data_IF_346549722628
#
_entry.id   IF_346549722628
#
_cell.length_a   1.000
_cell.length_b   1.000
_cell.length_c   1.000
_cell.angle_alpha   90.00
_cell.angle_beta   90.00
_cell.angle_gamma   90.00
#
_symmetry.space_group_name_H-M   'P 1'
#
loop_
_entity.id
_entity.type
_entity.pdbx_description
1 polymer ?
#
# COMPACT_ATOMS: atom_id res chain seq x y z
N UNK A 1 10.21 -12.39 -28.27
CA UNK A 1 10.11 -12.82 -27.37
C UNK A 1 10.79 -14.07 -27.24
N UNK A 2 12.17 -14.20 -26.60
CA UNK A 2 12.46 -15.04 -26.82
C UNK A 2 12.72 -16.47 -24.78
N UNK A 3 12.24 -17.29 -25.54
CA UNK A 3 11.71 -18.52 -24.00
C UNK A 3 12.86 -17.97 -22.82
N UNK A 4 13.76 -18.05 -23.20
CA UNK A 4 14.51 -17.27 -21.78
C UNK A 4 14.30 -16.01 -21.02
N UNK A 5 13.99 -15.10 -22.13
CA UNK A 5 13.75 -13.87 -21.50
C UNK A 5 12.37 -13.90 -20.56
N UNK A 6 11.27 -15.22 -20.81
CA UNK A 6 10.72 -15.01 -20.28
C UNK A 6 10.38 -15.89 -19.09
N UNK A 7 11.84 -16.57 -18.89
CA UNK A 7 12.07 -17.98 -17.95
C UNK A 7 12.23 -16.69 -16.36
N UNK A 8 13.13 -15.71 -17.52
CA UNK A 8 14.20 -14.79 -16.30
C UNK A 8 13.08 -13.74 -15.60
N UNK A 9 12.04 -12.89 -16.52
CA UNK A 9 11.03 -13.00 -15.41
C UNK A 9 9.86 -13.80 -14.93
N UNK A 10 9.86 -14.50 -14.92
CA UNK A 10 8.84 -15.49 -13.65
C UNK A 10 9.75 -15.59 -12.81
N UNK A 11 11.02 -15.44 -12.65
CA UNK A 11 12.26 -16.07 -11.48
C UNK A 11 12.66 -14.59 -10.86
N UNK A 12 11.96 -13.55 -11.40
CA UNK A 12 12.08 -12.41 -11.09
C UNK A 12 11.45 -12.07 -8.75
N UNK A 13 12.24 -10.94 -8.32
CA UNK A 13 11.79 -10.68 -6.91
C UNK A 13 10.55 -9.89 -6.93
N UNK A 14 10.21 -9.13 -8.07
CA UNK A 14 9.15 -8.50 -8.51
C UNK A 14 8.19 -9.18 -8.91
N UNK A 15 7.98 -10.52 -9.41
CA UNK A 15 6.90 -11.82 -9.30
C UNK A 15 6.37 -12.31 -7.98
N UNK A 16 7.70 -12.72 -7.29
CA UNK A 16 7.18 -13.63 -5.94
C UNK A 16 6.91 -12.46 -4.76
N UNK A 17 7.51 -11.55 -4.67
CA UNK A 17 7.40 -10.72 -3.48
C UNK A 17 6.64 -9.75 -3.32
N UNK A 18 5.46 -9.37 -2.22
CA UNK A 18 3.94 -9.35 -2.33
C UNK A 18 4.58 -7.78 -1.50
N UNK A 19 5.23 -7.45 -0.64
CA UNK A 19 5.63 -6.49 0.16
C UNK A 19 6.24 -5.29 -0.58
N UNK A 20 5.50 -4.36 -0.86
CA UNK A 20 5.84 -2.90 -1.28
C UNK A 20 7.32 -2.45 -0.52
N UNK A 21 7.91 -2.79 0.63
CA UNK A 21 8.21 -1.96 1.36
C UNK A 21 9.92 -2.93 1.21
N UNK A 22 10.02 -3.94 0.56
CA UNK A 22 11.21 -4.94 -0.11
C UNK A 22 11.51 -4.95 -1.75
N UNK A 23 10.16 -4.22 -1.98
CA UNK A 23 10.79 -4.15 -3.61
C UNK A 23 12.00 -2.99 -3.48
N UNK A 24 13.24 -2.83 -3.89
CA UNK A 24 14.05 -1.36 -4.98
C UNK A 24 13.27 -1.07 -6.14
N UNK A 25 13.57 0.42 -6.07
CA UNK A 25 12.74 0.85 -7.00
C UNK A 25 12.51 0.43 -9.12
N UNK A 26 13.64 -0.68 -9.14
CA UNK A 26 13.90 -0.95 -10.55
C UNK A 26 12.92 -2.28 -10.27
N UNK A 27 12.80 -3.36 -9.10
CA UNK A 27 11.96 -3.93 -9.17
C UNK A 27 10.15 -3.92 -9.07
N UNK A 28 10.06 -2.33 -8.35
CA UNK A 28 8.82 -1.94 -8.12
C UNK A 28 8.48 -1.59 -10.11
N UNK A 29 9.49 -1.11 -10.83
CA UNK A 29 8.64 -0.99 -12.22
C UNK A 29 8.84 -2.23 -12.53
N UNK A 30 8.98 -3.11 -12.39
CA UNK A 30 8.69 -4.22 -12.95
C UNK A 30 7.20 -4.97 -12.43
N UNK A 31 7.22 -4.95 -11.36
CA UNK A 31 6.31 -5.16 -10.77
C UNK A 31 4.73 -4.35 -11.36
N UNK A 32 5.02 -3.12 -11.82
CA UNK A 32 3.77 -2.24 -12.16
C UNK A 32 3.61 -2.77 -13.41
N UNK A 33 4.64 -3.17 -14.04
CA UNK A 33 4.57 -3.66 -15.48
C UNK A 33 3.72 -5.17 -15.52
N UNK A 34 3.96 -5.87 -14.44
CA UNK A 34 3.10 -6.90 -14.33
C UNK A 34 1.52 -6.85 -13.33
N UNK A 35 1.30 -5.51 -13.64
CA UNK A 35 -0.22 -5.03 -13.21
C UNK A 35 -0.81 -5.31 -12.24
N UNK A 36 0.00 -5.45 -11.04
CA UNK A 36 -0.68 -5.94 -9.68
C UNK A 36 -1.22 -5.43 -9.14
N UNK A 37 -2.54 -6.20 -8.51
CA UNK A 37 -3.37 -5.45 -7.75
C UNK A 37 -3.49 -4.44 -6.10
N UNK A 38 -3.29 -3.30 -6.30
CA UNK A 38 -2.44 -2.81 -4.98
C UNK A 38 -3.36 -2.51 -4.07
N UNK A 39 -2.94 -3.39 -2.82
CA UNK A 39 -3.72 -2.85 -1.37
C UNK A 39 -3.07 -2.05 -0.57
N UNK A 40 -4.06 -1.51 -0.04
CA UNK A 40 -3.50 -0.23 0.84
C UNK A 40 -4.20 -0.48 2.34
N UNK A 41 -3.72 -1.11 3.01
CA UNK A 41 -4.53 -1.35 4.41
C UNK A 41 -4.38 -0.19 5.31
N UNK A 42 -5.69 0.29 6.03
CA UNK A 42 -5.88 1.89 6.40
C UNK A 42 -6.18 1.24 7.95
N UNK A 43 -6.37 1.70 8.88
CA UNK A 43 -6.81 1.49 9.99
C UNK A 43 -6.68 3.17 10.98
N UNK A 44 -7.25 2.88 12.35
CA UNK A 44 -6.93 4.13 13.05
C UNK A 44 -6.40 3.69 14.74
N UNK A 45 -5.18 4.34 15.00
CA UNK A 45 -4.55 4.71 16.26
C UNK A 45 -5.76 4.97 17.42
N UNK A 46 -6.81 3.95 17.71
CA UNK A 46 -8.07 4.81 18.56
C UNK A 46 -8.10 3.83 19.72
N UNK A 47 -8.89 4.21 20.88
CA UNK A 47 -9.05 3.70 22.11
C UNK A 47 -10.04 2.36 21.95
N UNK A 48 -10.07 1.01 21.96
CA UNK A 48 -10.72 0.21 22.28
C UNK A 48 -10.96 -0.41 23.64
N UNK A 49 -10.99 0.75 24.46
CA UNK A 49 -11.68 0.33 25.92
C UNK A 49 -10.15 -0.23 26.29
N UNK A 50 -10.52 -0.33 28.08
CA UNK A 50 -9.85 -1.01 28.35
C UNK A 50 -8.97 -2.75 28.20
N UNK A 51 -9.24 -3.59 27.58
CA UNK A 51 -9.09 -4.71 27.23
C UNK A 51 -8.79 -4.96 25.87
N UNK A 52 -8.33 -4.04 25.14
CA UNK A 52 -8.09 -4.33 23.88
C UNK A 52 -6.73 -2.80 23.48
N UNK A 53 -5.65 -3.04 22.82
CA UNK A 53 -4.99 -2.21 22.28
C UNK A 53 -5.29 -1.28 21.43
N UNK A 54 -4.58 -0.26 21.19
CA UNK A 54 -4.83 1.22 20.50
C UNK A 54 -5.02 1.21 18.81
N UNK A 55 -3.59 0.10 18.30
CA UNK A 55 -3.69 -0.14 17.18
C UNK A 55 -4.37 -1.34 16.50
N UNK A 56 -5.61 -2.14 17.27
CA UNK A 56 -5.70 -3.37 16.74
C UNK A 56 -6.69 -2.93 15.30
N UNK A 57 -7.31 -1.83 14.58
CA UNK A 57 -7.26 -1.84 13.67
C UNK A 57 -6.37 -1.71 12.37
N UNK A 58 -5.73 -0.97 12.71
CA UNK A 58 -4.09 -1.30 11.71
C UNK A 58 -3.50 -2.75 11.86
N UNK A 59 -3.24 -3.57 12.95
CA UNK A 59 -2.91 -4.57 12.96
C UNK A 59 -3.99 -5.43 12.31
N UNK A 60 -5.16 -6.04 12.51
CA UNK A 60 -6.11 -6.40 11.55
C UNK A 60 -6.03 -6.22 10.17
N UNK A 61 -6.31 -4.67 9.66
CA UNK A 61 -6.35 -4.61 8.46
C UNK A 61 -4.85 -5.01 7.94
N UNK A 62 -3.71 -4.67 8.54
CA UNK A 62 -2.38 -5.53 8.24
C UNK A 62 -1.75 -6.71 7.22
N UNK A 63 -2.75 -7.37 8.38
CA UNK A 63 -2.11 -8.81 8.80
C UNK A 63 -3.22 -9.55 7.55
N UNK A 64 -4.27 -9.22 7.12
CA UNK A 64 -5.40 -9.71 6.67
C UNK A 64 -5.06 -9.26 5.05
N UNK A 65 -4.32 -8.20 4.98
CA UNK A 65 -3.67 -7.63 3.54
C UNK A 65 -2.40 -8.56 3.22
N UNK A 66 -0.90 -8.73 4.09
CA UNK A 66 -0.39 -9.75 3.81
C UNK A 66 -0.69 -11.35 4.04
N UNK A 67 -1.67 -11.68 4.19
CA UNK A 67 -1.61 -12.97 3.99
C UNK A 67 -2.52 -12.99 2.97
N UNK A 68 -3.66 -12.06 2.26
CA UNK A 68 -3.76 -12.01 0.63
C UNK A 68 -2.57 -12.31 -0.38
N UNK A 69 -1.44 -11.07 0.16
CA UNK A 69 -0.18 -11.38 -0.14
C UNK A 69 0.61 -12.16 -0.78
N UNK A 70 0.42 -12.95 0.87
CA UNK A 70 1.21 -14.39 0.95
C UNK A 70 0.72 -15.74 -0.21
N UNK A 71 -0.84 -15.72 -0.69
CA UNK A 71 -1.58 -16.40 -1.36
C UNK A 71 -1.40 -16.21 -2.57
N UNK A 72 -1.51 -15.09 -2.84
CA UNK A 72 -1.49 -14.58 -4.24
C UNK A 72 -0.04 -13.41 -4.40
N UNK A 73 1.11 -13.62 -4.40
CA UNK A 73 2.03 -13.07 -4.62
C UNK A 73 2.30 -12.59 -5.75
N UNK A 74 2.21 -13.05 -7.10
CA UNK A 74 2.19 -12.67 -8.33
C UNK A 74 1.16 -11.82 -8.87
N UNK A 75 -0.27 -11.43 -7.98
CA UNK A 75 -0.87 -10.49 -8.16
C UNK A 75 -0.84 -9.09 -7.07
N UNK A 76 -0.55 -9.16 -6.32
CA UNK A 76 -1.02 -8.50 -5.41
C UNK A 76 0.19 -7.93 -4.62
N UNK A 77 0.18 -6.72 -4.67
CA UNK A 77 1.15 -5.62 -3.48
C UNK A 77 0.55 -4.90 -2.29
N UNK A 78 1.09 -5.14 -1.51
CA UNK A 78 0.87 -4.63 -0.21
C UNK A 78 1.51 -3.35 0.13
N UNK A 79 0.80 -2.14 0.43
CA UNK A 79 1.64 -0.76 1.19
C UNK A 79 2.26 -0.95 2.47
N UNK A 80 2.82 -0.54 3.04
CA UNK A 80 2.41 -0.02 4.23
C UNK A 80 1.09 1.09 4.91
N UNK A 81 1.06 0.18 5.82
CA UNK A 81 -0.58 0.47 6.87
C UNK A 81 -0.29 2.06 6.87
N UNK A 82 -1.84 2.65 6.56
CA UNK A 82 -1.95 3.79 7.13
C UNK A 82 -2.44 4.04 8.56
N UNK A 83 -1.57 4.52 9.13
CA UNK A 83 -2.26 4.06 10.78
C UNK A 83 -3.21 5.18 11.31
N UNK A 84 -3.21 6.32 11.03
CA UNK A 84 -4.14 7.74 11.03
C UNK A 84 -5.48 7.76 10.08
N UNK A 85 -6.44 7.37 10.36
CA UNK A 85 -7.54 7.66 9.76
C UNK A 85 -8.90 8.20 10.25
N UNK A 86 -10.31 9.07 10.04
CA UNK A 86 -10.61 9.52 10.69
C UNK A 86 -11.99 8.81 11.18
N UNK A 87 -11.65 8.19 12.56
CA UNK A 87 -12.64 7.27 13.70
C UNK A 87 -13.59 8.71 14.07
N UNK A 88 -14.86 8.20 14.04
CA UNK A 88 -16.15 9.46 14.34
C UNK A 88 -15.93 9.35 15.85
N UNK A 89 -15.43 8.18 16.40
CA UNK A 89 -15.56 7.97 18.17
C UNK A 89 -14.68 9.13 18.52
N UNK A 90 -13.99 9.83 18.01
CA UNK A 90 -13.16 10.86 18.78
C UNK A 90 -13.78 12.57 19.68
N UNK A 91 -14.96 12.35 20.07
CA UNK A 91 -15.65 13.67 20.53
C UNK A 91 -15.67 13.13 22.12
N UNK A 92 -15.49 12.34 22.45
CA UNK A 92 -15.17 12.46 24.11
C UNK A 92 -14.44 11.39 25.75
N UNK A 93 -13.09 11.37 24.94
CA UNK A 93 -12.10 11.00 26.01
C UNK A 93 -10.66 11.07 25.08
N UNK A 94 -9.97 11.46 25.86
CA UNK A 94 -8.66 12.02 25.67
C UNK A 94 -6.96 10.74 25.08
N UNK A 95 -7.49 10.36 24.21
CA UNK A 95 -6.68 9.31 23.09
C UNK A 95 -6.50 8.99 21.93
N UNK A 96 -8.05 9.38 21.35
CA UNK A 96 -8.55 9.48 19.74
C UNK A 96 -7.70 10.34 18.81
N UNK A 97 -7.13 10.15 17.42
CA UNK A 97 -6.63 11.20 16.94
C UNK A 97 -7.44 12.28 16.58
N UNK A 98 -7.33 13.62 17.08
CA UNK A 98 -8.25 14.39 16.54
C UNK A 98 -8.00 15.42 14.95
N UNK A 99 -9.04 15.49 14.29
CA UNK A 99 -9.02 16.09 12.89
C UNK A 99 -7.94 17.64 13.00
N UNK A 100 -8.11 18.03 14.03
CA UNK A 100 -7.33 19.27 14.84
C UNK A 100 -5.90 19.40 14.19
N UNK A 101 -5.42 18.46 14.26
CA UNK A 101 -3.85 18.25 14.53
C UNK A 101 -3.08 17.66 13.31
N UNK A 102 -3.79 17.86 11.80
CA UNK A 102 -3.22 17.23 10.85
C UNK A 102 -2.65 18.49 10.05
N UNK A 103 -0.84 18.49 9.75
CA UNK A 103 -0.49 19.03 9.04
C UNK A 103 -0.91 18.40 7.04
N UNK A 104 -1.75 19.25 6.29
CA UNK A 104 -1.80 19.35 4.84
C UNK A 104 -0.81 18.88 4.14
N UNK A 105 -0.68 16.98 4.14
CA UNK A 105 0.19 16.56 3.04
C UNK A 105 -0.20 15.65 2.44
N UNK A 106 -1.68 14.70 2.64
CA UNK A 106 -1.63 14.10 2.04
C UNK A 106 -3.34 14.44 0.70
N UNK A 107 -3.11 14.88 0.31
CA UNK A 107 -3.54 15.44 -1.50
C UNK A 107 -3.03 16.07 -2.37
N UNK A 108 -1.57 15.90 -3.12
CA UNK A 108 -0.82 15.90 -4.26
C UNK A 108 -1.61 14.93 -4.93
N UNK A 109 -2.97 15.15 -5.28
CA UNK A 109 -3.06 14.54 -6.89
C UNK A 109 -2.07 14.60 -7.73
N UNK A 110 -1.44 12.96 -8.16
CA UNK A 110 -0.30 12.98 -9.49
C UNK A 110 -0.86 13.39 -10.46
N UNK A 111 -1.21 14.64 -10.97
CA UNK A 111 -1.86 14.97 -12.34
C UNK A 111 -0.84 15.12 -13.17
N UNK A 112 0.07 14.15 -13.34
CA UNK A 112 1.23 14.10 -14.70
C UNK A 112 0.72 12.96 -15.28
N UNK A 113 -0.48 12.69 -15.98
CA UNK A 113 -0.30 11.65 -17.42
C UNK A 113 -1.02 12.78 -18.46
N UNK A 114 -0.13 13.53 -19.22
CA UNK A 114 -0.21 13.66 -20.66
C UNK A 114 0.84 13.78 -20.91
N UNK A 115 1.34 12.42 -21.53
CA UNK A 115 1.82 11.98 -22.78
C UNK A 115 1.63 13.21 -23.66
N UNK A 116 2.78 14.20 -24.13
CA UNK A 116 2.76 14.52 -25.29
C UNK A 116 3.78 13.54 -26.14
N UNK A 117 3.24 13.27 -27.46
CA UNK A 117 3.27 12.03 -28.23
C UNK A 117 4.88 13.18 -29.09
N UNK A 118 5.75 12.27 -29.74
CA UNK A 118 6.84 13.14 -30.46
C UNK A 118 6.33 12.83 -31.55
N UNK A 119 6.44 14.06 -32.66
CA UNK A 119 6.19 14.38 -33.74
C UNK A 119 7.27 14.11 -34.58
N UNK A 120 7.99 13.41 -35.28
CA UNK A 120 9.03 13.47 -36.33
C UNK A 120 8.75 12.93 -37.88
N UNK A 121 10.10 13.09 -38.54
CA UNK A 121 10.80 14.53 -38.42
C UNK A 121 10.09 15.99 -39.54
#
# INVERSE_FOLDING_TARGET
MNMAEADNRANSTAATEYRYNRLSWPELDEAIGLQKVVLLPTGSTEQHGRHLPLDVDVFLSEEVCLEIGRRAPDRVLVLPPVAYTLSPRSSSRSASTSPSRWPTTVLRRCSSSTATAPTSP
#
